data_IF_997569099825
#
_entry.id   IF_997569099825
#
_cell.length_a   1.000
_cell.length_b   1.000
_cell.length_c   1.000
_cell.angle_alpha   90.00
_cell.angle_beta   90.00
_cell.angle_gamma   90.00
#
_symmetry.space_group_name_H-M   'P 1'
#
loop_
_entity.id
_entity.type
_entity.pdbx_description
1 polymer ?
#
# COMPACT_ATOMS: atom_id res chain seq x y z
N UNK A 1 46.56 -25.32 -15.23
CA UNK A 1 45.98 -24.26 -14.69
C UNK A 1 44.75 -23.95 -15.61
N UNK A 2 45.19 -24.21 -17.11
CA UNK A 2 44.12 -23.67 -17.97
C UNK A 2 42.56 -24.23 -17.48
N UNK A 3 42.55 -25.38 -17.00
CA UNK A 3 41.10 -25.47 -16.88
C UNK A 3 40.52 -24.65 -15.63
N UNK A 4 40.97 -24.58 -14.56
CA UNK A 4 40.36 -23.86 -13.92
C UNK A 4 39.95 -22.23 -14.34
N UNK A 5 40.74 -21.45 -14.94
CA UNK A 5 40.93 -20.45 -15.62
C UNK A 5 39.40 -20.69 -16.53
N UNK A 6 39.25 -21.45 -17.49
CA UNK A 6 37.77 -21.65 -18.35
C UNK A 6 36.66 -21.80 -17.41
N UNK A 7 36.89 -22.95 -15.79
CA UNK A 7 35.51 -22.53 -15.07
C UNK A 7 34.82 -21.31 -14.30
N UNK A 8 36.22 -20.57 -13.98
CA UNK A 8 35.50 -19.37 -13.61
C UNK A 8 35.23 -18.44 -14.79
N UNK A 9 35.90 -18.58 -15.82
CA UNK A 9 35.37 -17.50 -16.93
C UNK A 9 33.81 -18.19 -17.31
N UNK A 10 33.16 -19.28 -17.21
CA UNK A 10 31.63 -19.88 -17.26
C UNK A 10 31.23 -19.66 -16.33
N UNK A 11 31.70 -19.28 -15.13
CA UNK A 11 30.78 -19.01 -14.16
C UNK A 11 30.42 -17.63 -13.72
N UNK A 12 31.62 -16.46 -14.35
CA UNK A 12 31.03 -15.50 -14.39
C UNK A 12 30.78 -14.75 -15.40
N UNK A 13 30.22 -15.59 -16.76
CA UNK A 13 29.46 -15.54 -17.91
C UNK A 13 27.87 -15.69 -17.51
N UNK A 14 27.87 -16.91 -16.69
CA UNK A 14 26.36 -17.37 -16.27
C UNK A 14 26.23 -16.44 -15.21
N UNK A 15 26.98 -15.41 -14.00
CA UNK A 15 26.33 -14.72 -13.24
C UNK A 15 26.08 -13.78 -13.83
N UNK A 16 26.94 -13.22 -14.92
CA UNK A 16 26.69 -11.48 -16.09
C UNK A 16 25.49 -12.08 -16.69
N UNK A 17 24.97 -13.13 -16.84
CA UNK A 17 24.01 -13.63 -18.10
C UNK A 17 22.47 -13.70 -17.09
N UNK A 18 22.62 -14.22 -15.87
CA UNK A 18 21.48 -14.08 -14.70
C UNK A 18 21.69 -12.67 -14.34
N UNK A 19 22.41 -11.96 -14.32
CA UNK A 19 22.34 -10.29 -13.85
C UNK A 19 21.51 -9.67 -14.52
N UNK A 20 21.92 -10.00 -16.17
CA UNK A 20 21.55 -9.13 -17.03
C UNK A 20 19.97 -9.51 -17.38
N UNK A 21 19.13 -10.76 -17.48
CA UNK A 21 18.09 -11.12 -17.20
C UNK A 21 17.17 -10.84 -16.41
N UNK A 22 18.15 -11.08 -15.11
CA UNK A 22 17.24 -10.21 -13.40
C UNK A 22 17.02 -8.32 -13.89
N UNK A 23 18.16 -7.68 -14.77
CA UNK A 23 18.04 -6.44 -14.97
C UNK A 23 17.06 -6.20 -16.18
N UNK A 24 16.82 -6.85 -17.03
CA UNK A 24 16.12 -6.54 -18.16
C UNK A 24 14.63 -7.12 -17.40
N UNK A 25 14.42 -7.95 -16.88
CA UNK A 25 12.48 -8.33 -15.98
C UNK A 25 12.64 -7.34 -15.24
N UNK A 26 13.44 -6.61 -14.17
CA UNK A 26 13.69 -5.56 -13.36
C UNK A 26 12.71 -4.75 -13.76
N UNK A 27 13.66 -3.90 -15.20
CA UNK A 27 13.48 -2.89 -15.77
C UNK A 27 11.77 -2.69 -16.30
N UNK A 28 11.18 -4.15 -16.32
CA UNK A 28 10.21 -4.08 -16.93
C UNK A 28 8.73 -3.98 -15.74
N UNK A 29 8.80 -4.34 -14.39
CA UNK A 29 8.29 -4.43 -13.12
C UNK A 29 8.98 -2.99 -12.60
N UNK A 30 9.13 -2.10 -13.08
CA UNK A 30 9.75 -1.22 -12.12
C UNK A 30 8.48 0.12 -12.16
N UNK A 31 8.18 0.05 -13.94
CA UNK A 31 6.51 1.10 -13.79
C UNK A 31 5.53 0.82 -12.68
N UNK A 32 5.82 -0.40 -12.22
CA UNK A 32 4.16 -0.98 -11.73
C UNK A 32 4.52 -0.72 -9.91
N UNK A 33 5.55 -0.35 -9.32
CA UNK A 33 6.32 0.03 -8.30
C UNK A 33 6.03 1.39 -7.80
N UNK A 34 4.81 2.05 -7.29
CA UNK A 34 5.13 3.54 -6.63
C UNK A 34 5.75 3.86 -6.08
N UNK A 35 6.88 4.47 -6.56
CA UNK A 35 8.06 5.35 -6.03
C UNK A 35 7.75 6.03 -4.91
N UNK A 36 7.24 7.01 -4.63
CA UNK A 36 6.95 7.47 -2.95
C UNK A 36 6.38 6.89 -2.38
N UNK A 37 5.15 6.21 -2.59
CA UNK A 37 4.81 5.37 -1.73
C UNK A 37 5.39 3.92 -1.02
N UNK A 38 6.55 3.78 -1.52
CA UNK A 38 7.76 2.71 -1.35
C UNK A 38 8.69 3.58 -0.38
N UNK A 39 9.15 4.90 -0.93
CA UNK A 39 9.34 5.65 0.09
C UNK A 39 8.73 5.45 1.57
N UNK A 40 7.47 6.16 1.32
CA UNK A 40 6.94 6.86 2.30
C UNK A 40 6.62 5.32 3.37
N UNK A 41 6.71 3.80 3.20
CA UNK A 41 6.88 2.85 3.44
C UNK A 41 8.29 2.54 4.28
N UNK A 42 8.99 2.76 3.75
CA UNK A 42 10.37 2.59 4.28
C UNK A 42 10.59 3.66 5.52
N UNK A 43 10.49 4.54 5.46
CA UNK A 43 10.31 6.02 6.48
C UNK A 43 9.55 5.90 7.32
N UNK A 44 8.27 5.06 7.28
CA UNK A 44 7.51 4.67 8.29
C UNK A 44 8.11 3.69 9.02
N UNK A 45 8.65 2.94 8.38
CA UNK A 45 9.15 1.65 9.25
C UNK A 45 10.54 2.08 10.02
N UNK A 46 11.37 2.82 9.39
CA UNK A 46 12.32 3.19 10.08
C UNK A 46 11.81 4.12 11.26
N UNK A 47 10.75 4.85 11.03
CA UNK A 47 10.46 5.60 12.42
C UNK A 47 10.14 5.36 14.04
N UNK A 48 9.15 4.08 13.17
CA UNK A 48 8.22 3.16 13.80
C UNK A 48 9.34 2.35 15.01
N UNK A 49 10.75 2.08 13.95
CA UNK A 49 11.84 1.08 14.94
C UNK A 49 12.41 2.33 15.64
N UNK A 50 12.64 3.16 15.26
CA UNK A 50 13.32 4.18 16.06
C UNK A 50 12.90 4.42 17.39
N UNK A 51 11.66 4.11 17.48
CA UNK A 51 10.21 4.44 18.59
C UNK A 51 10.58 3.55 19.52
N UNK A 52 10.73 2.41 18.85
CA UNK A 52 10.67 0.86 19.83
C UNK A 52 11.92 0.58 20.77
N UNK A 53 11.35 0.15 21.86
CA UNK A 53 12.83 -0.20 22.86
C UNK A 53 13.42 -1.30 21.97
N UNK A 54 14.99 -1.13 22.16
CA UNK A 54 15.66 -2.44 21.52
C UNK A 54 16.00 -3.23 22.96
N UNK A 55 15.59 -4.36 22.07
CA UNK A 55 15.27 -5.82 22.67
C UNK A 55 16.21 -6.12 22.32
N UNK A 56 17.31 -7.35 22.91
CA UNK A 56 18.79 -8.03 22.68
C UNK A 56 18.03 -9.54 23.08
N UNK A 57 18.26 -10.72 22.00
CA UNK A 57 17.64 -11.95 22.68
C UNK A 57 19.12 -12.51 22.66
N UNK A 58 19.29 -13.39 23.72
CA UNK A 58 20.18 -14.16 23.89
C UNK A 58 20.51 -15.77 24.51
N UNK A 59 20.67 -16.23 24.87
CA UNK A 59 20.50 -17.66 25.59
C UNK A 59 21.33 -18.20 26.84
N UNK A 60 21.07 -18.27 28.24
CA UNK A 60 21.90 -18.75 29.34
C UNK A 60 21.30 -19.94 29.56
N UNK A 61 22.28 -20.57 29.99
CA UNK A 61 21.94 -22.05 30.94
C UNK A 61 21.87 -21.71 32.29
N UNK A 62 20.70 -21.99 32.93
CA UNK A 62 20.47 -21.77 34.14
C UNK A 62 19.97 -23.06 34.87
N UNK A 63 20.48 -23.93 36.10
CA UNK A 63 20.50 -25.34 36.57
C UNK A 63 20.40 -26.18 35.34
N UNK A 64 21.36 -26.20 34.33
CA UNK A 64 21.34 -27.17 33.16
C UNK A 64 19.90 -26.79 32.26
N UNK A 65 19.03 -26.08 32.50
CA UNK A 65 18.30 -25.72 31.45
C UNK A 65 18.49 -24.10 30.24
N UNK A 66 18.23 -24.77 29.20
CA UNK A 66 18.85 -23.28 28.46
C UNK A 66 17.61 -22.42 28.28
N UNK A 67 17.37 -21.40 28.24
CA UNK A 67 16.66 -20.25 28.81
C UNK A 67 16.73 -19.63 27.50
N UNK A 68 16.00 -18.91 27.30
CA UNK A 68 16.30 -17.05 26.10
C UNK A 68 16.26 -16.14 27.44
N UNK A 69 17.02 -14.96 26.82
CA UNK A 69 17.20 -13.67 28.06
C UNK A 69 17.25 -12.71 27.20
N UNK A 70 16.18 -11.87 27.92
CA UNK A 70 15.89 -10.18 26.72
C UNK A 70 16.37 -9.59 27.84
N UNK A 71 17.17 -8.92 26.83
CA UNK A 71 17.98 -7.51 27.70
C UNK A 71 17.54 -6.65 26.89
N UNK A 72 17.37 -5.35 27.90
CA UNK A 72 16.22 -4.04 27.57
C UNK A 72 17.22 -3.10 28.82
N UNK A 73 17.74 -2.12 28.19
CA UNK A 73 18.70 -1.11 29.04
C UNK A 73 19.41 -1.52 30.33
N UNK A 74 20.29 -2.73 29.48
CA UNK A 74 20.86 -3.53 29.99
C UNK A 74 21.05 -4.09 31.42
N UNK A 75 19.01 -4.46 31.89
CA UNK A 75 18.48 -4.97 32.24
C UNK A 75 18.33 -6.73 31.74
N UNK A 76 18.23 -7.56 32.62
CA UNK A 76 18.17 -8.81 31.71
C UNK A 76 16.95 -9.35 32.37
N UNK A 77 15.86 -10.13 31.87
CA UNK A 77 14.89 -10.92 31.60
C UNK A 77 14.73 -11.97 31.32
N UNK A 78 14.12 -13.32 32.05
CA UNK A 78 14.18 -14.54 31.86
C UNK A 78 12.62 -15.01 31.07
N UNK A 79 12.80 -15.35 30.12
CA UNK A 79 11.58 -15.52 29.22
C UNK A 79 10.42 -16.65 29.86
N UNK A 80 10.54 -16.85 30.81
CA UNK A 80 9.63 -17.39 31.87
C UNK A 80 8.84 -16.43 32.85
N UNK A 81 9.72 -15.54 33.14
CA UNK A 81 8.91 -14.47 34.04
C UNK A 81 7.85 -13.63 33.10
N UNK A 82 6.97 -13.20 33.50
CA UNK A 82 5.67 -11.86 32.83
C UNK A 82 6.53 -10.62 31.99
N UNK A 83 7.70 -10.12 32.50
CA UNK A 83 8.23 -9.10 31.67
C UNK A 83 8.71 -9.97 30.59
N UNK A 84 9.55 -10.92 30.75
CA UNK A 84 10.13 -11.80 29.81
C UNK A 84 9.21 -12.26 28.75
N UNK A 85 8.20 -12.23 29.05
CA UNK A 85 7.01 -13.22 27.74
C UNK A 85 6.68 -11.51 26.99
N UNK A 86 6.58 -10.46 28.10
CA UNK A 86 6.05 -9.44 27.01
C UNK A 86 7.57 -8.24 26.07
N UNK A 87 8.46 -9.08 26.91
CA UNK A 87 9.37 -8.70 25.52
C UNK A 87 9.71 -9.64 24.47
N UNK A 88 9.57 -10.71 24.85
CA UNK A 88 9.68 -11.75 23.49
C UNK A 88 8.43 -10.93 22.43
N UNK A 89 7.37 -10.83 22.96
CA UNK A 89 6.40 -10.34 21.81
C UNK A 89 7.22 -9.03 21.21
N UNK A 90 7.49 -7.93 21.96
CA UNK A 90 7.87 -6.92 21.09
C UNK A 90 9.76 -7.52 20.35
N UNK A 91 10.27 -8.40 21.06
CA UNK A 91 11.24 -8.50 20.39
C UNK A 91 11.18 -9.26 18.69
N UNK A 92 10.26 -10.30 18.67
CA UNK A 92 9.22 -10.92 17.16
C UNK A 92 8.54 -9.54 16.81
N UNK A 93 8.06 -8.71 17.06
CA UNK A 93 7.52 -7.30 16.74
C UNK A 93 8.04 -6.40 15.88
N UNK A 94 9.26 -6.47 16.75
CA UNK A 94 10.41 -5.35 16.02
C UNK A 94 11.51 -6.32 14.98
N UNK A 95 11.68 -7.65 15.30
CA UNK A 95 12.46 -8.60 14.44
C UNK A 95 11.74 -8.86 12.97
N UNK A 96 10.12 -8.86 13.02
CA UNK A 96 9.12 -8.74 11.93
C UNK A 96 9.14 -7.41 10.98
N UNK A 97 9.57 -6.17 11.35
CA UNK A 97 9.49 -5.08 11.08
C UNK A 97 11.16 -5.01 10.35
N UNK A 98 11.76 -5.66 11.16
CA UNK A 98 13.34 -5.06 10.35
C UNK A 98 13.31 -6.09 9.39
N UNK A 99 13.02 -7.57 9.23
CA UNK A 99 12.82 -8.20 8.21
C UNK A 99 11.75 -7.64 6.91
N UNK A 100 10.90 -6.75 6.95
CA UNK A 100 10.09 -6.11 5.97
C UNK A 100 11.00 -4.88 5.68
N UNK A 101 11.32 -4.03 6.45
CA UNK A 101 12.03 -2.81 6.17
C UNK A 101 13.28 -3.24 5.05
N UNK A 102 14.00 -4.47 5.77
CA UNK A 102 15.07 -5.30 4.54
C UNK A 102 14.59 -5.28 3.22
N UNK A 103 13.59 -5.83 3.29
CA UNK A 103 12.91 -6.28 1.60
C UNK A 103 12.08 -4.73 0.91
N UNK A 104 11.94 -3.87 1.82
CA UNK A 104 11.87 -2.57 0.92
C UNK A 104 12.74 -2.13 0.76
N UNK A 105 13.87 -2.19 1.54
CA UNK A 105 15.09 -1.37 1.21
C UNK A 105 16.17 -1.86 -0.51
N UNK A 106 15.70 -3.62 -0.64
CA UNK A 106 16.26 -4.24 -1.07
C UNK A 106 15.45 -3.76 -2.42
N UNK A 107 14.24 -3.96 -2.31
CA UNK A 107 13.33 -3.25 -3.68
C UNK A 107 13.72 -2.17 -4.00
N UNK A 108 13.76 -1.02 -2.69
CA UNK A 108 14.23 0.07 -3.39
C UNK A 108 15.91 0.48 -3.91
N UNK A 109 16.75 -0.38 -3.86
CA UNK A 109 18.14 -0.31 -4.67
C UNK A 109 17.97 -1.18 -5.56
N UNK A 110 16.71 -2.30 -5.82
CA UNK A 110 16.59 -2.88 -6.81
C UNK A 110 16.26 -1.80 -8.14
N UNK A 111 15.15 -1.34 -8.00
CA UNK A 111 14.61 -0.36 -8.82
C UNK A 111 14.66 1.39 -8.68
N UNK A 112 15.21 1.46 -8.12
CA UNK A 112 15.26 3.05 -7.83
C UNK A 112 17.26 3.53 -7.42
N UNK A 113 17.73 4.48 -8.02
CA UNK A 113 18.73 4.83 -7.54
C UNK A 113 18.66 5.84 -6.51
N UNK A 114 19.86 5.52 -5.51
CA UNK A 114 19.96 7.02 -4.87
C UNK A 114 19.19 6.64 -3.84
N UNK A 115 19.87 7.54 -2.44
CA UNK A 115 18.69 7.17 -1.12
C UNK A 115 17.33 7.80 -1.25
N UNK A 116 16.97 6.53 -0.07
CA UNK A 116 15.07 7.05 0.21
C UNK A 116 15.35 8.50 0.58
N UNK A 117 14.51 9.36 0.24
CA UNK A 117 14.08 10.59 0.26
C UNK A 117 13.63 10.88 1.57
N UNK A 118 13.86 11.31 2.19
CA UNK A 118 13.73 11.97 3.93
C UNK A 118 12.62 12.97 3.97
N UNK A 119 12.29 13.57 3.48
CA UNK A 119 10.79 14.35 3.28
C UNK A 119 9.81 13.46 2.88
N UNK A 120 9.61 12.88 2.34
CA UNK A 120 8.84 11.28 1.93
C UNK A 120 8.48 10.58 3.21
N UNK A 121 8.11 11.08 4.03
CA UNK A 121 7.91 10.47 5.64
C UNK A 121 6.33 10.56 5.96
N UNK A 122 6.41 9.44 7.23
CA UNK A 122 4.71 9.50 8.15
C UNK A 122 4.65 11.05 8.77
N UNK A 123 3.53 11.34 8.33
CA UNK A 123 2.63 12.86 9.19
C UNK A 123 1.74 12.59 9.18
N UNK A 124 0.63 13.01 10.59
CA UNK A 124 -0.82 12.93 10.63
C UNK A 124 -1.50 14.13 9.20
N UNK A 125 -2.18 13.94 8.63
CA UNK A 125 -2.83 14.63 7.96
C UNK A 125 -4.75 14.42 8.62
N UNK A 126 -4.96 15.75 8.14
CA UNK A 126 -6.77 15.32 8.44
C UNK A 126 -7.53 16.03 7.22
N UNK A 127 -8.16 14.89 6.84
CA UNK A 127 -9.12 15.19 6.03
C UNK A 127 -10.43 14.98 6.15
N UNK A 128 -11.74 15.53 5.67
CA UNK A 128 -12.88 15.27 6.52
C UNK A 128 -13.43 14.91 5.31
N UNK A 129 -14.48 13.98 5.54
CA UNK A 129 -15.81 13.83 4.16
C UNK A 129 -17.44 14.19 4.94
N UNK A 130 -17.61 15.07 4.50
CA UNK A 130 -19.07 15.62 4.87
C UNK A 130 -20.11 14.83 4.48
N UNK A 131 -21.06 14.18 5.53
CA UNK A 131 -22.32 13.77 5.19
C UNK A 131 -23.11 14.81 5.22
N UNK A 132 -23.41 15.19 6.15
CA UNK A 132 -24.74 16.56 5.75
C UNK A 132 -23.56 17.91 6.38
N UNK A 133 -24.57 19.30 6.17
CA UNK A 133 -24.04 20.32 6.90
C UNK A 133 -23.30 19.75 8.27
N UNK A 134 -24.02 19.36 9.18
CA UNK A 134 -23.41 19.38 10.37
C UNK A 134 -23.02 17.79 10.58
N UNK A 135 -22.49 16.87 9.97
CA UNK A 135 -21.81 16.16 9.73
C UNK A 135 -20.82 15.33 8.67
N UNK A 136 -19.87 15.64 9.78
CA UNK A 136 -18.56 15.52 9.00
C UNK A 136 -17.64 13.95 9.43
N UNK A 137 -17.17 13.05 8.69
CA UNK A 137 -16.20 12.61 8.94
C UNK A 137 -14.80 12.19 8.53
N UNK A 138 -13.79 11.92 9.78
CA UNK A 138 -12.50 12.28 8.99
C UNK A 138 -11.84 10.38 8.24
N UNK A 139 -11.33 10.88 7.05
CA UNK A 139 -10.94 10.14 6.64
C UNK A 139 -9.81 9.22 7.06
N UNK A 140 -9.68 8.75 8.28
CA UNK A 140 -8.76 7.98 8.69
C UNK A 140 -9.34 6.77 8.80
N UNK A 141 -8.10 5.21 9.25
CA UNK A 141 -8.18 4.20 9.74
C UNK A 141 -9.55 3.72 10.14
N UNK A 142 -10.16 4.10 11.28
CA UNK A 142 -11.46 4.18 12.13
C UNK A 142 -12.16 4.30 10.99
N UNK A 143 -12.78 4.85 9.66
CA UNK A 143 -13.50 5.38 8.54
C UNK A 143 -13.33 4.11 7.59
N UNK A 144 -12.36 3.58 7.55
CA UNK A 144 -11.60 2.74 6.20
C UNK A 144 -12.47 1.54 7.16
N UNK A 145 -12.25 1.06 8.39
CA UNK A 145 -12.76 -0.28 9.08
C UNK A 145 -13.90 -0.37 9.12
N UNK A 146 -15.41 0.55 9.06
CA UNK A 146 -16.44 1.08 8.94
C UNK A 146 -17.03 0.57 8.01
N UNK A 147 -16.09 0.73 6.72
CA UNK A 147 -16.76 0.86 5.36
C UNK A 147 -16.84 -0.94 5.03
N UNK A 148 -18.35 -1.71 4.59
CA UNK A 148 -18.45 -2.73 4.35
C UNK A 148 -17.19 -2.62 2.64
N UNK A 149 -17.05 -3.97 2.37
CA UNK A 149 -16.33 -4.31 1.16
C UNK A 149 -17.45 -4.85 0.14
N UNK A 150 -17.79 -4.76 -0.89
CA UNK A 150 -18.82 -5.34 -1.84
C UNK A 150 -19.96 -4.67 -1.39
N UNK A 151 -20.03 -3.58 -0.86
CA UNK A 151 -21.44 -2.95 -0.82
C UNK A 151 -22.57 -2.90 -1.57
N UNK A 152 -22.50 -2.47 -2.83
CA UNK A 152 -23.19 -2.03 -4.02
C UNK A 152 -23.97 -3.33 -4.32
N UNK A 153 -25.34 -3.00 -4.33
CA UNK A 153 -26.78 -3.81 -4.41
C UNK A 153 -26.70 -4.22 -5.97
N UNK A 154 -26.42 -3.21 -6.76
CA UNK A 154 -26.56 -3.20 -8.35
C UNK A 154 -25.97 -3.90 -8.71
N UNK A 155 -25.81 -4.54 -10.30
CA UNK A 155 -24.61 -4.82 -10.88
C UNK A 155 -24.31 -6.61 -10.29
N UNK A 156 -24.61 -6.86 -9.92
CA UNK A 156 -24.34 -8.09 -8.86
C UNK A 156 -24.19 -9.63 -9.73
N UNK A 157 -25.19 -8.92 -11.00
CA UNK A 157 -24.96 -10.11 -12.07
C UNK A 157 -23.63 -10.19 -13.16
N UNK A 158 -23.11 -8.87 -13.31
CA UNK A 158 -22.12 -8.64 -14.25
C UNK A 158 -21.06 -8.66 -12.90
N UNK A 159 -20.79 -9.34 -12.11
CA UNK A 159 -19.48 -9.50 -10.82
C UNK A 159 -19.15 -11.10 -11.66
N UNK A 160 -18.32 -10.95 -12.33
CA UNK A 160 -18.04 -12.35 -13.16
C UNK A 160 -16.32 -12.86 -12.69
N UNK A 161 -15.60 -11.80 -12.51
CA UNK A 161 -14.33 -11.97 -12.76
C UNK A 161 -13.62 -11.86 -11.05
N UNK A 162 -13.30 -13.30 -10.55
CA UNK A 162 -12.84 -13.87 -9.12
C UNK A 162 -11.12 -13.33 -8.98
N UNK A 163 -10.99 -12.62 -8.05
CA UNK A 163 -9.61 -12.37 -7.26
C UNK A 163 -9.97 -12.15 -5.87
N UNK A 164 -8.83 -13.41 -5.51
CA UNK A 164 -8.63 -12.76 -3.78
C UNK A 164 -9.66 -12.87 -2.73
N UNK A 165 -10.87 -13.68 -3.31
CA UNK A 165 -12.26 -13.54 -2.21
C UNK A 165 -13.23 -12.53 -2.73
N UNK A 166 -12.67 -11.97 -3.92
CA UNK A 166 -14.00 -10.99 -4.28
C UNK A 166 -14.39 -11.34 -5.77
N UNK A 167 -15.76 -10.76 -6.39
CA UNK A 167 -16.04 -10.92 -7.55
C UNK A 167 -16.35 -8.85 -8.11
N UNK A 168 -15.53 -8.90 -9.35
CA UNK A 168 -15.21 -7.74 -9.94
C UNK A 168 -16.32 -7.83 -11.01
N UNK A 169 -16.13 -6.66 -11.97
CA UNK A 169 -16.81 -6.66 -12.93
C UNK A 169 -16.34 -6.07 -14.27
N UNK A 170 -14.74 -5.87 -14.15
CA UNK A 170 -14.61 -5.98 -15.04
C UNK A 170 -13.11 -6.01 -15.23
N UNK A 171 -12.02 -6.63 -16.05
CA UNK A 171 -11.05 -6.92 -15.84
C UNK A 171 -9.51 -5.76 -15.59
N UNK A 172 -10.40 -4.44 -15.77
CA UNK A 172 -9.44 -3.17 -14.94
C UNK A 172 -9.43 -3.31 -13.59
N UNK A 173 -11.00 -3.62 -13.18
CA UNK A 173 -10.52 -3.77 -11.37
C UNK A 173 -10.09 -5.26 -10.79
N UNK A 174 -10.04 -5.63 -11.66
CA UNK A 174 -9.13 -7.27 -11.30
C UNK A 174 -7.67 -6.57 -11.18
N UNK A 175 -7.12 -5.78 -12.15
CA UNK A 175 -5.77 -5.61 -12.01
C UNK A 175 -5.47 -4.49 -11.47
N UNK A 176 -6.42 -3.51 -11.24
CA UNK A 176 -5.95 -2.55 -9.61
C UNK A 176 -6.11 -3.77 -8.50
N UNK A 177 -7.30 -4.25 -8.36
CA UNK A 177 -7.27 -4.90 -6.93
C UNK A 177 -6.00 -5.68 -6.82
N UNK A 178 -5.29 -6.92 -7.62
CA UNK A 178 -4.11 -7.16 -7.34
C UNK A 178 -2.74 -5.74 -7.79
N UNK A 179 -3.07 -4.83 -8.21
CA UNK A 179 -2.13 -3.67 -7.78
C UNK A 179 -1.70 -3.49 -6.35
N UNK A 180 -2.89 -2.80 -5.82
CA UNK A 180 -3.04 -2.69 -4.46
C UNK A 180 -2.66 -4.09 -3.57
N UNK A 181 -2.94 -5.28 -3.95
CA UNK A 181 -2.92 -6.08 -3.00
C UNK A 181 -0.82 -6.56 -3.27
N UNK A 182 -0.75 -5.96 -4.39
CA UNK A 182 0.92 -6.62 -4.18
C UNK A 182 1.93 -5.51 -3.37
N UNK A 183 1.08 -4.26 -3.89
CA UNK A 183 1.87 -3.13 -2.88
C UNK A 183 1.35 -3.17 -1.42
N UNK A 184 0.53 -4.28 -0.69
CA UNK A 184 0.23 -4.17 0.71
C UNK A 184 -0.27 -2.82 0.45
N UNK A 185 -1.56 -2.11 -0.10
CA UNK A 185 -2.57 -0.90 -0.02
C UNK A 185 -3.54 -1.57 0.37
N UNK A 186 -3.76 -1.55 1.53
CA UNK A 186 -5.66 -2.35 1.80
C UNK A 186 -6.74 -1.39 1.28
N UNK A 187 -7.66 -1.98 0.86
CA UNK A 187 -8.36 -1.59 -0.14
C UNK A 187 -9.68 -1.58 0.11
N UNK A 188 -11.43 -1.41 -0.06
CA UNK A 188 -12.60 -2.07 -0.04
C UNK A 188 -12.96 -1.91 -1.30
N UNK A 189 -13.73 -2.81 -2.06
CA UNK A 189 -14.07 -3.00 -3.21
C UNK A 189 -15.88 -2.21 -3.27
N UNK A 190 -16.21 -1.61 -4.03
CA UNK A 190 -17.52 -0.87 -4.02
C UNK A 190 -18.04 -0.67 -2.55
N UNK A 191 -17.35 0.06 -1.60
CA UNK A 191 -18.10 0.35 -0.49
C UNK A 191 -19.04 1.61 -0.47
N UNK A 192 -20.25 1.16 0.54
CA UNK A 192 -21.23 2.57 0.56
C UNK A 192 -20.85 3.57 1.61
N UNK A 193 -20.91 4.75 0.54
CA UNK A 193 -20.60 6.12 0.93
C UNK A 193 -21.90 6.94 1.17
N UNK A 194 -21.84 7.71 2.27
CA UNK A 194 -23.23 8.71 2.61
C UNK A 194 -22.03 10.07 2.17
N UNK A 195 -22.85 10.83 1.06
CA UNK A 195 -22.35 12.01 0.76
C UNK A 195 -23.51 13.03 0.90
N UNK A 196 -22.50 14.50 1.12
CA UNK A 196 -23.34 15.44 1.31
C UNK A 196 -24.39 16.11 0.20
N UNK A 197 -25.44 16.32 0.60
CA UNK A 197 -27.07 16.47 -0.52
C UNK A 197 -27.32 15.55 -1.17
N UNK A 198 -27.21 14.37 -0.58
CA UNK A 198 -27.53 13.24 -1.73
C UNK A 198 -28.41 12.12 -0.23
N UNK A 199 -29.56 11.69 -1.79
CA UNK A 199 -30.62 10.66 -0.99
C UNK A 199 -30.22 9.20 -0.29
N UNK A 200 -29.43 9.27 -1.56
CA UNK A 200 -29.05 7.58 -1.98
C UNK A 200 -27.33 7.83 -1.16
N UNK A 201 -26.75 6.75 -1.03
CA UNK A 201 -25.40 6.31 -0.64
C UNK A 201 -24.24 5.95 -2.15
N UNK A 202 -23.32 6.72 -2.14
CA UNK A 202 -22.66 6.56 -4.18
C UNK A 202 -21.77 5.09 -3.06
N UNK A 203 -20.98 4.28 -4.35
CA UNK A 203 -20.47 3.34 -4.11
C UNK A 203 -19.29 3.65 -5.85
N UNK A 204 -18.21 4.19 -4.66
CA UNK A 204 -16.65 4.32 -4.96
C UNK A 204 -16.05 3.10 -5.35
N UNK A 205 -15.51 2.95 -6.51
CA UNK A 205 -15.05 1.69 -7.14
C UNK A 205 -14.17 0.92 -6.27
N UNK A 206 -13.07 1.83 -5.41
CA UNK A 206 -12.59 1.66 -4.42
C UNK A 206 -12.12 2.98 -3.10
N UNK A 207 -11.97 2.12 -2.37
CA UNK A 207 -11.61 3.05 -1.38
C UNK A 207 -10.60 2.45 -0.57
N UNK A 208 -9.17 2.91 -0.81
CA UNK A 208 -7.53 2.64 -0.24
C UNK A 208 -7.47 3.41 1.12
N UNK A 209 -6.44 3.01 1.89
CA UNK A 209 -6.25 3.37 3.18
C UNK A 209 -4.41 3.32 2.96
N UNK A 210 -4.19 4.86 3.28
CA UNK A 210 -2.76 4.66 3.40
C UNK A 210 -2.07 4.69 4.65
N UNK A 211 -2.22 3.93 5.04
CA UNK A 211 -1.58 3.38 6.72
C UNK A 211 -0.84 4.21 7.32
N UNK A 212 0.76 4.72 6.55
CA UNK A 212 1.58 5.58 6.57
C UNK A 212 1.22 7.17 7.34
N UNK A 213 0.40 7.27 6.27
CA UNK A 213 -0.15 8.46 6.63
C UNK A 213 -1.82 8.88 7.72
N UNK A 214 -2.56 7.57 7.69
CA UNK A 214 -3.59 7.30 8.47
C UNK A 214 -4.59 8.13 7.67
N UNK A 215 -4.88 7.81 6.52
CA UNK A 215 -5.57 8.44 5.64
C UNK A 215 -5.99 7.85 4.01
N UNK A 216 -7.30 7.72 4.49
CA UNK A 216 -8.19 7.24 3.02
C UNK A 216 -8.17 7.93 2.05
N UNK A 217 -8.16 7.37 0.75
CA UNK A 217 -8.46 7.73 -0.96
C UNK A 217 -9.56 7.25 -1.78
N UNK A 218 -10.35 7.95 -2.03
CA UNK A 218 -11.18 6.88 -3.29
C UNK A 218 -10.23 7.14 -4.45
N UNK A 219 -10.95 6.26 -5.29
CA UNK A 219 -10.17 5.88 -6.41
C UNK A 219 -11.42 5.19 -7.60
N UNK A 220 -11.64 5.98 -8.46
CA UNK A 220 -13.25 5.78 -9.63
C UNK A 220 -12.10 5.40 -10.45
N UNK A 221 -12.41 4.68 -11.49
CA UNK A 221 -12.24 3.82 -12.80
C UNK A 221 -13.38 3.81 -13.63
N UNK A 222 -13.11 4.76 -14.81
CA UNK A 222 -13.75 5.03 -15.93
C UNK A 222 -13.57 4.04 -16.77
N UNK A 223 -14.38 3.25 -17.24
CA UNK A 223 -14.43 2.31 -18.68
C UNK A 223 -15.06 3.61 -19.94
N UNK A 224 -13.66 3.77 -20.91
CA UNK A 224 -14.38 4.84 -22.36
C UNK A 224 -15.53 3.88 -22.86
N UNK A 225 -16.91 4.38 -22.36
CA UNK A 225 -17.73 4.40 -23.50
C UNK A 225 -18.24 5.51 -23.69
N UNK A 226 -18.00 5.87 -25.48
CA UNK A 226 -17.95 6.88 -26.21
C UNK A 226 -19.64 7.24 -25.78
N UNK A 227 -20.29 7.46 -24.84
CA UNK A 227 -22.27 7.29 -24.57
C UNK A 227 -21.93 8.81 -24.01
N UNK A 228 -22.75 9.80 -24.32
CA UNK A 228 -23.42 10.86 -23.59
C UNK A 228 -23.73 10.97 -22.07
N UNK A 229 -24.33 9.49 -22.23
CA UNK A 229 -25.03 9.49 -21.16
C UNK A 229 -23.47 8.77 -19.94
N UNK A 230 -22.56 8.12 -20.39
CA UNK A 230 -21.76 7.96 -18.73
C UNK A 230 -20.89 8.97 -19.06
N UNK A 231 -20.66 9.89 -20.13
CA UNK A 231 -20.40 11.07 -19.49
C UNK A 231 -20.75 11.83 -18.53
N UNK A 232 -22.23 12.04 -18.59
CA UNK A 232 -22.99 12.35 -17.71
C UNK A 232 -23.03 11.79 -16.22
N UNK A 233 -22.84 10.30 -16.38
CA UNK A 233 -22.48 9.81 -14.79
C UNK A 233 -21.31 10.34 -14.61
N UNK A 234 -20.79 10.51 -15.06
CA UNK A 234 -19.08 10.93 -14.53
C UNK A 234 -19.13 12.13 -14.50
N UNK A 235 -19.96 12.94 -14.81
CA UNK A 235 -19.34 14.22 -14.36
C UNK A 235 -20.33 14.20 -13.19
N UNK A 236 -20.99 13.83 -12.75
CA UNK A 236 -22.74 13.90 -11.71
C UNK A 236 -21.77 13.35 -10.55
N UNK A 237 -20.74 12.13 -10.45
CA UNK A 237 -19.66 11.69 -9.66
C UNK A 237 -18.69 12.99 -9.44
N UNK A 238 -18.23 13.51 -10.14
CA UNK A 238 -17.26 14.43 -9.69
C UNK A 238 -18.60 15.51 -9.06
N UNK A 239 -18.84 16.00 -9.12
CA UNK A 239 -20.26 16.70 -8.69
C UNK A 239 -20.12 16.38 -7.25
N UNK A 240 -20.34 15.43 -6.78
CA UNK A 240 -21.24 15.02 -5.83
C UNK A 240 -19.86 14.57 -4.89
N UNK A 241 -18.42 14.24 -5.10
CA UNK A 241 -17.57 14.26 -4.21
C UNK A 241 -16.92 15.60 -3.95
N UNK A 242 -17.07 16.62 -4.87
CA UNK A 242 -16.38 17.90 -4.50
C UNK A 242 -17.61 18.56 -3.52
N UNK A 243 -18.32 18.30 -4.04
CA UNK A 243 -20.29 18.80 -3.36
C UNK A 243 -19.90 18.13 -1.58
N UNK A 244 -19.17 16.85 -0.78
CA UNK A 244 -19.02 16.64 -0.13
C UNK A 244 -17.58 17.12 0.51
N UNK A 245 -17.22 18.13 -0.13
CA UNK A 245 -15.43 18.59 0.09
C UNK A 245 -14.60 17.59 0.25
N UNK A 246 -14.57 17.06 -0.66
CA UNK A 246 -13.35 15.90 -1.53
C UNK A 246 -12.73 16.87 -2.52
N UNK A 247 -11.37 16.33 -2.65
CA UNK A 247 -10.66 17.02 -3.86
C UNK A 247 -10.96 16.57 -4.57
N UNK A 248 -10.49 17.09 -6.22
CA UNK A 248 -9.96 15.48 -7.19
C UNK A 248 -8.58 15.89 -7.06
N UNK A 249 -7.95 14.67 -7.43
CA UNK A 249 -6.78 14.31 -7.89
C UNK A 249 -5.95 14.21 -6.21
N UNK A 250 -6.43 14.88 -5.27
CA UNK A 250 -6.25 14.86 -4.10
C UNK A 250 -6.57 13.90 -2.95
N UNK A 251 -8.00 13.78 -3.68
CA UNK A 251 -8.89 12.91 -1.84
C UNK A 251 -9.10 11.45 -2.98
N UNK A 252 -10.05 12.42 -3.93
CA UNK A 252 -10.49 11.47 -5.03
C UNK A 252 -9.54 11.35 -6.51
N UNK A 253 -9.17 10.32 -6.13
CA UNK A 253 -8.15 9.87 -7.98
C UNK A 253 -9.29 9.31 -8.94
N UNK A 254 -8.53 9.24 -10.51
CA UNK A 254 -9.02 8.85 -11.48
C UNK A 254 -8.44 7.92 -12.48
N UNK A 255 -8.44 7.03 -12.96
CA UNK A 255 -8.12 6.17 -13.99
C UNK A 255 -9.25 6.01 -15.28
N UNK A 256 -8.61 5.42 -16.16
CA UNK A 256 -9.41 5.76 -17.31
C UNK A 256 -9.08 4.53 -18.27
N UNK A 257 -10.04 3.82 -18.68
CA UNK A 257 -9.80 2.66 -19.99
C UNK A 257 -9.79 3.39 -21.15
N UNK A 258 -8.82 2.95 -22.03
CA UNK A 258 -9.12 3.97 -23.12
C UNK A 258 -9.33 2.96 -24.23
N UNK A 259 -9.98 3.06 -25.29
CA UNK A 259 -10.69 2.23 -26.34
C UNK A 259 -9.55 1.42 -27.15
N UNK A 260 -9.00 -0.13 -27.26
CA UNK A 260 -8.18 -0.75 -27.87
C UNK A 260 -7.19 -0.51 -27.38
N UNK A 261 -6.85 0.40 -26.21
CA UNK A 261 -5.61 -0.39 -25.42
C UNK A 261 -6.15 -0.72 -23.77
N UNK A 262 -5.01 -2.12 -23.50
CA UNK A 262 -5.51 -2.71 -22.25
C UNK A 262 -5.37 -1.59 -21.05
N UNK A 263 -5.94 -1.62 -19.94
CA UNK A 263 -5.70 -0.70 -18.89
C UNK A 263 -4.12 -0.81 -18.27
N UNK A 264 -3.43 0.37 -18.35
CA UNK A 264 -1.53 0.58 -17.81
C UNK A 264 -1.22 0.56 -16.28
N UNK A 265 -1.67 -0.28 -15.54
CA UNK A 265 -1.30 -0.45 -14.57
C UNK A 265 0.16 0.96 -14.09
N UNK A 266 0.98 1.71 -14.98
CA UNK A 266 2.06 2.53 -14.81
C UNK A 266 1.36 3.66 -14.68
N UNK A 267 -0.26 3.83 -15.17
CA UNK A 267 -1.01 5.01 -15.34
C UNK A 267 -1.38 4.50 -14.09
N UNK A 268 -1.78 3.93 -13.27
CA UNK A 268 -2.30 3.83 -11.46
C UNK A 268 -1.23 4.03 -10.47
N UNK A 269 0.22 3.54 -10.80
CA UNK A 269 1.00 3.73 -9.98
C UNK A 269 1.61 5.23 -9.89
N UNK A 270 1.67 5.56 -11.30
CA UNK A 270 1.93 7.59 -11.51
C UNK A 270 0.69 7.95 -10.57
N UNK A 271 -0.41 7.99 -10.19
CA UNK A 271 -1.65 8.49 -9.66
C UNK A 271 -1.59 8.31 -8.57
N UNK A 272 -1.39 7.49 -7.82
CA UNK A 272 -1.27 6.88 -6.35
C UNK A 272 0.40 7.65 -6.12
N UNK A 273 1.48 7.56 -6.71
CA UNK A 273 2.46 8.50 -6.49
C UNK A 273 2.06 10.16 -6.08
N UNK A 274 1.56 10.50 -7.66
CA UNK A 274 0.83 12.07 -7.29
C UNK A 274 0.12 12.15 -5.81
N UNK A 275 -0.68 11.61 -5.46
CA UNK A 275 -1.79 11.98 -5.12
C UNK A 275 -1.37 11.47 -3.56
N UNK A 276 0.16 10.65 -2.98
CA UNK A 276 0.72 10.55 -2.29
C UNK A 276 1.70 11.96 -1.73
N UNK A 277 1.90 12.31 -3.32
CA UNK A 277 3.16 13.67 -3.16
C UNK A 277 2.59 15.22 -2.35
N UNK A 278 1.40 15.38 -3.28
CA UNK A 278 0.41 16.33 -2.93
C UNK A 278 -0.61 16.17 -1.69
N UNK A 279 -0.74 14.73 -0.97
CA UNK A 279 -1.10 14.96 0.46
C UNK A 279 0.00 15.43 1.47
N UNK A 280 1.23 14.84 0.97
CA UNK A 280 2.43 15.50 1.89
C UNK A 280 2.79 17.14 1.83
N UNK A 281 2.34 17.56 1.05
CA UNK A 281 2.97 18.78 0.31
C UNK A 281 2.22 19.94 0.32
N UNK A 282 0.65 19.51 0.14
CA UNK A 282 -0.81 20.72 0.02
C UNK A 282 -1.13 20.53 1.33
N UNK A 283 -1.11 21.75 2.26
CA UNK A 283 -1.62 21.68 3.18
C UNK A 283 -2.78 21.43 3.63
#
# INVERSE_FOLDING_TARGET
>A
MADFFVGICRVLSALSNKLRLYNQTMQILEPYIPKEYLALKINYLRQKLAAMPEVTKTKRVIRGKKLDVYIVNSRIYYSDSKTGKELQLEYIKRDQLKCELLKLESTWNCYFRGMVPKDIGPRKITRRLYRSVDDAVILNSDFFECLKNDADPNYRESKILFYNGTYYRSAAEVEIARFYTENGIPFKYEPEIWLNGLKYPVYSDFVILIKELDLCKFHEHFGMKNSANYNRITATKYNNYSGAGLLPELDVFYTYDVDGVPFDLRTLSTKLNSVIYDSLFIP
#
